data_IF_103360372804
#
_entry.id   IF_103360372804
#
_cell.length_a   1.000
_cell.length_b   1.000
_cell.length_c   1.000
_cell.angle_alpha   90.00
_cell.angle_beta   90.00
_cell.angle_gamma   90.00
#
_symmetry.space_group_name_H-M   'P 1'
#
loop_
_entity.id
_entity.type
_entity.pdbx_description
1 polymer ?
#
# COMPACT_ATOMS: atom_id res chain seq x y z
N UNK A 1 25.88 -16.00 -16.15
CA UNK A 1 24.84 -16.51 -15.65
C UNK A 1 23.99 -15.00 -16.05
N UNK A 2 23.84 -14.52 -16.71
CA UNK A 2 22.50 -13.47 -16.33
C UNK A 2 21.85 -13.95 -16.40
N UNK A 3 20.69 -13.93 -15.07
CA UNK A 3 19.09 -13.90 -14.93
C UNK A 3 18.94 -12.61 -15.24
N UNK A 4 18.09 -12.91 -16.86
CA UNK A 4 17.16 -11.79 -17.12
C UNK A 4 15.92 -11.20 -16.14
N UNK A 5 16.32 -10.46 -15.73
CA UNK A 5 14.77 -9.76 -14.99
C UNK A 5 14.25 -9.21 -15.67
N UNK A 6 13.23 -9.73 -15.92
CA UNK A 6 11.94 -9.44 -16.61
C UNK A 6 12.09 -7.79 -16.07
N UNK A 7 11.62 -6.45 -16.78
CA UNK A 7 10.86 -5.15 -16.31
C UNK A 7 10.23 -5.47 -15.33
N UNK A 8 9.98 -5.61 -13.92
CA UNK A 8 8.45 -5.70 -13.25
C UNK A 8 7.84 -4.35 -13.75
N UNK A 9 6.70 -4.34 -14.20
CA UNK A 9 5.36 -3.68 -14.18
C UNK A 9 5.25 -2.36 -13.00
N UNK A 10 5.84 -3.08 -11.97
CA UNK A 10 6.09 -1.59 -10.98
C UNK A 10 7.15 -1.87 -10.40
N UNK A 11 7.97 -0.73 -9.92
CA UNK A 11 9.29 -0.20 -9.35
C UNK A 11 9.27 -1.59 -8.20
N UNK A 12 10.64 -1.23 -7.34
CA UNK A 12 10.79 -2.26 -6.21
C UNK A 12 9.99 -1.71 -5.10
N UNK A 13 9.52 -2.68 -4.44
CA UNK A 13 8.80 -2.39 -2.98
C UNK A 13 9.34 -1.51 -2.34
N UNK A 14 10.81 -1.21 -2.13
CA UNK A 14 11.32 -0.20 -1.12
C UNK A 14 10.47 1.48 -2.10
N UNK A 15 10.87 1.51 -2.87
CA UNK A 15 10.32 2.73 -3.68
C UNK A 15 8.60 2.81 -3.42
N UNK A 16 7.64 1.70 -3.52
CA UNK A 16 6.25 2.25 -2.83
C UNK A 16 6.04 2.40 -1.67
N UNK A 17 6.91 2.07 -0.76
CA UNK A 17 6.98 2.13 0.33
C UNK A 17 7.23 3.64 0.59
N UNK A 18 8.33 3.63 0.41
CA UNK A 18 8.51 5.18 0.44
C UNK A 18 7.36 6.20 -0.21
N UNK A 19 7.19 6.25 -1.49
CA UNK A 19 6.08 7.07 -2.10
C UNK A 19 4.98 6.70 -1.56
N UNK A 20 4.77 6.16 -1.16
CA UNK A 20 2.96 5.75 -0.60
C UNK A 20 2.91 5.82 0.78
N UNK A 21 3.67 6.03 1.66
CA UNK A 21 4.28 6.54 3.32
C UNK A 21 3.22 7.70 3.47
N UNK A 22 3.01 8.46 2.99
CA UNK A 22 2.10 9.65 2.66
C UNK A 22 0.36 9.34 2.36
N UNK A 23 0.50 8.38 2.22
CA UNK A 23 -0.93 7.62 1.54
C UNK A 23 -1.17 6.91 2.96
N UNK A 24 -0.27 6.41 3.77
CA UNK A 24 -1.04 5.92 4.99
C UNK A 24 -1.37 6.65 5.85
N UNK A 25 0.08 7.73 6.32
CA UNK A 25 -0.47 8.85 7.62
C UNK A 25 -1.68 9.46 6.37
N UNK A 26 -2.10 9.83 5.79
CA UNK A 26 -3.01 10.41 5.54
C UNK A 26 -4.44 9.35 5.54
N UNK A 27 -4.55 8.27 5.70
CA UNK A 27 -5.49 7.39 5.88
C UNK A 27 -6.22 7.58 7.15
N UNK A 28 -5.12 7.61 7.73
CA UNK A 28 -4.87 7.58 9.95
C UNK A 28 -5.68 8.93 9.94
N UNK A 29 -5.65 9.97 9.50
CA UNK A 29 -6.39 11.07 9.63
C UNK A 29 -7.36 11.59 9.03
N UNK A 30 -8.18 10.66 8.04
CA UNK A 30 -8.92 10.99 7.42
C UNK A 30 -9.72 10.05 8.06
N UNK A 31 -9.60 9.22 8.33
CA UNK A 31 -10.42 8.22 8.62
C UNK A 31 -10.72 8.58 10.81
N UNK A 32 -9.92 9.32 10.96
CA UNK A 32 -10.26 9.69 12.62
C UNK A 32 -10.21 9.26 13.75
N UNK A 33 -9.01 8.50 12.90
CA UNK A 33 -8.26 7.06 13.99
C UNK A 33 -7.88 7.84 15.31
N UNK A 34 -7.81 8.22 16.02
CA UNK A 34 -7.34 8.92 17.66
C UNK A 34 -6.48 7.90 18.48
N UNK A 35 -6.62 7.03 18.74
CA UNK A 35 -5.23 5.54 19.41
C UNK A 35 -5.31 4.47 18.56
N UNK A 36 -4.07 3.51 18.82
CA UNK A 36 -3.45 2.65 18.11
C UNK A 36 -2.55 3.17 17.12
N UNK A 37 -2.03 4.37 16.83
CA UNK A 37 -1.55 4.32 15.66
C UNK A 37 -0.53 3.63 15.04
N UNK A 38 -0.06 2.74 15.97
CA UNK A 38 1.29 2.10 15.43
C UNK A 38 0.74 0.52 14.91
N UNK A 39 -0.33 0.12 15.21
CA UNK A 39 -1.00 -0.88 14.80
C UNK A 39 -2.10 -0.25 13.19
N UNK A 40 -2.19 0.87 13.27
CA UNK A 40 -3.11 1.17 11.86
C UNK A 40 -1.82 1.29 10.97
N UNK A 41 -0.25 2.18 11.14
CA UNK A 41 0.54 2.49 10.75
C UNK A 41 1.09 0.87 10.03
N UNK A 42 1.24 -0.12 10.66
CA UNK A 42 1.92 -1.51 10.79
C UNK A 42 0.82 -2.19 9.19
N UNK A 43 -0.33 -2.03 9.84
CA UNK A 43 -1.92 -2.31 8.71
C UNK A 43 -1.62 -1.59 7.63
N UNK A 44 -1.57 -0.26 7.54
CA UNK A 44 -1.39 0.14 6.62
C UNK A 44 -0.18 -0.11 5.49
N UNK A 45 1.08 -0.25 5.96
CA UNK A 45 2.00 -1.04 5.12
C UNK A 45 1.71 -2.44 4.39
N UNK A 46 1.12 -3.23 5.70
CA UNK A 46 1.09 -4.55 4.93
C UNK A 46 -0.06 -4.81 4.09
N UNK A 47 -0.32 -3.46 4.34
CA UNK A 47 -1.95 -3.79 3.08
C UNK A 47 -1.18 -2.71 1.30
N UNK A 48 -0.16 -2.33 1.90
CA UNK A 48 0.35 -1.45 0.80
C UNK A 48 1.61 -3.26 0.13
N UNK A 49 1.85 -3.42 1.02
CA UNK A 49 2.84 -4.83 0.66
C UNK A 49 2.19 -5.51 0.11
N UNK A 50 0.23 -6.35 0.61
CA UNK A 50 0.13 -7.16 -0.50
C UNK A 50 -0.52 -6.57 -1.83
N UNK A 51 -1.25 -5.12 -1.97
CA UNK A 51 -1.41 -4.30 -2.98
C UNK A 51 -0.06 -4.55 -4.12
N UNK A 52 0.57 -3.88 -3.39
CA UNK A 52 2.39 -4.72 -4.44
C UNK A 52 2.33 -5.98 -5.38
N UNK A 53 1.95 -6.97 -4.25
CA UNK A 53 2.01 -8.19 -4.48
C UNK A 53 1.01 -8.82 -5.41
N UNK A 54 -0.18 -8.65 -4.97
CA UNK A 54 -1.52 -8.67 -5.63
C UNK A 54 -1.46 -7.44 -7.18
N UNK A 55 -1.08 -6.88 -7.51
CA UNK A 55 -0.76 -5.60 -8.48
C UNK A 55 -1.38 -6.83 -9.99
N UNK A 56 -2.44 -6.17 -10.90
CA UNK A 56 -2.82 -6.21 -11.93
C UNK A 56 -3.09 -5.35 -12.90
N UNK A 57 -1.88 -4.94 -13.77
CA UNK A 57 -1.84 -3.94 -14.37
C UNK A 57 -3.20 -3.52 -15.84
N UNK A 58 -3.52 -4.50 -15.68
CA UNK A 58 -4.84 -4.81 -16.86
C UNK A 58 -6.25 -4.60 -16.19
N UNK A 59 -6.26 -4.42 -14.61
CA UNK A 59 -7.56 -3.90 -13.66
C UNK A 59 -7.40 -2.29 -13.27
N UNK A 60 -6.34 -1.59 -13.93
CA UNK A 60 -6.61 -0.39 -13.56
C UNK A 60 -4.95 0.11 -13.05
N UNK A 61 -4.85 1.28 -12.52
CA UNK A 61 -3.59 1.59 -11.82
C UNK A 61 -3.18 1.77 -10.35
N UNK A 62 -2.19 1.57 -9.91
CA UNK A 62 -1.51 1.10 -8.84
C UNK A 62 -2.17 1.99 -8.02
N UNK A 63 -2.20 3.01 -8.15
CA UNK A 63 -2.26 4.58 -7.11
C UNK A 63 -3.67 4.50 -6.38
N UNK A 64 -4.50 4.05 -7.07
CA UNK A 64 -6.27 3.69 -7.19
C UNK A 64 -6.13 1.82 -5.93
N UNK A 65 -5.45 1.32 -6.54
CA UNK A 65 -5.87 -0.12 -5.99
C UNK A 65 -4.89 0.43 -4.58
N UNK A 66 -3.76 0.75 -4.60
CA UNK A 66 -3.76 1.00 -3.38
C UNK A 66 -4.10 1.85 -2.36
N UNK A 67 -4.98 2.96 -2.41
CA UNK A 67 -5.76 3.54 -2.11
C UNK A 67 -6.79 2.70 -1.23
N UNK A 68 -7.55 2.64 -2.06
CA UNK A 68 -8.47 1.37 -1.69
C UNK A 68 -7.99 0.44 -0.82
N UNK A 69 -7.31 -0.29 -0.72
CA UNK A 69 -7.03 -1.81 -0.03
C UNK A 69 -6.52 -0.61 1.27
N UNK A 70 -5.66 0.23 1.20
CA UNK A 70 -4.99 0.44 2.52
C UNK A 70 -6.41 1.17 3.38
N UNK A 71 -6.64 1.40 2.21
CA UNK A 71 -8.40 2.33 3.42
C UNK A 71 -9.51 1.14 4.02
N UNK A 72 -10.08 0.30 3.00
CA UNK A 72 -10.33 -0.98 3.38
C UNK A 72 -10.18 -2.01 4.64
N UNK A 73 -8.47 -1.46 4.62
CA UNK A 73 -7.83 -2.81 6.00
C UNK A 73 -8.00 -2.25 6.93
N UNK A 74 -7.69 -0.54 7.26
CA UNK A 74 -8.10 -0.02 8.02
C UNK A 74 -9.47 0.29 8.52
N UNK A 75 -9.90 0.51 7.61
CA UNK A 75 -11.55 0.50 8.04
C UNK A 75 -12.34 -0.92 9.01
N UNK A 76 -11.67 -1.98 8.24
CA UNK A 76 -12.34 -3.33 8.79
C UNK A 76 -11.12 -3.22 10.64
N UNK A 77 -10.81 -2.71 11.24
CA UNK A 77 -10.21 -2.61 12.36
C UNK A 77 -10.68 -1.32 12.97
N UNK A 78 -11.69 -0.66 12.75
CA UNK A 78 -12.44 -0.03 13.62
C UNK A 78 -13.56 0.27 14.03
#
# INVERSE_FOLDING_TARGET
MNSFRTPSPCPPFDVIYHDYTPLVHRMIRRLYIHSNHDDFLQVGYLSLWYAYRDYDEAKGPFSSYAFMRVKYEMLTML
#
